data_IF_698921743066
#
_entry.id   IF_698921743066
#
_cell.length_a   1.000
_cell.length_b   1.000
_cell.length_c   1.000
_cell.angle_alpha   90.00
_cell.angle_beta   90.00
_cell.angle_gamma   90.00
#
_symmetry.space_group_name_H-M   'P 1'
#
loop_
_entity.id
_entity.type
_entity.pdbx_description
1 polymer ?
#
# COMPACT_ATOMS: atom_id res chain seq x y z
N UNK A 1 20.65 -0.43 -2.41
CA UNK A 1 20.22 0.82 -2.11
C UNK A 1 20.13 1.83 -0.78
N UNK A 2 21.07 2.62 -0.69
CA UNK A 2 20.76 3.73 0.48
C UNK A 2 19.75 3.84 0.94
N UNK A 3 18.93 4.00 2.05
CA UNK A 3 17.76 4.53 2.68
C UNK A 3 17.74 6.40 2.05
N UNK A 4 19.04 6.88 1.95
CA UNK A 4 18.81 8.46 1.44
C UNK A 4 18.52 7.95 0.05
N UNK A 5 18.89 7.15 -0.93
CA UNK A 5 18.56 7.22 -2.47
C UNK A 5 17.20 6.91 -2.46
N UNK A 6 16.30 6.26 -1.35
CA UNK A 6 14.92 5.84 -1.45
C UNK A 6 14.19 6.72 -1.37
N UNK A 7 14.60 7.62 0.20
CA UNK A 7 13.99 8.88 0.33
C UNK A 7 13.71 9.65 -1.05
N UNK A 8 15.37 10.17 -0.86
CA UNK A 8 14.58 10.67 -2.32
C UNK A 8 14.32 10.33 -3.97
N UNK A 9 14.11 9.56 -4.41
CA UNK A 9 13.51 9.02 -5.39
C UNK A 9 11.99 9.08 -5.21
N UNK A 10 11.30 8.37 -3.71
CA UNK A 10 9.91 8.94 -3.68
C UNK A 10 9.93 10.25 -3.24
N UNK A 11 10.55 11.08 -2.66
CA UNK A 11 10.25 13.02 -2.86
C UNK A 11 10.05 13.01 -4.34
N UNK A 12 10.87 12.40 -5.15
CA UNK A 12 10.55 13.27 -6.87
C UNK A 12 9.60 12.30 -7.32
N UNK A 13 8.89 11.31 -6.85
CA UNK A 13 7.37 10.39 -7.51
C UNK A 13 6.37 11.41 -6.42
N UNK A 14 6.85 12.34 -5.63
CA UNK A 14 5.75 12.67 -5.05
C UNK A 14 5.43 14.30 -5.41
N UNK A 15 6.80 14.80 -6.84
CA UNK A 15 6.03 15.96 -7.58
C UNK A 15 5.30 16.02 -8.89
N UNK A 16 5.33 14.25 -9.02
CA UNK A 16 4.90 13.78 -10.80
C UNK A 16 3.53 13.88 -10.34
N UNK A 17 2.61 13.92 -11.63
CA UNK A 17 1.29 13.10 -11.82
C UNK A 17 1.62 11.92 -12.36
N UNK A 18 0.92 11.18 -12.06
CA UNK A 18 0.83 9.70 -12.20
C UNK A 18 0.70 9.15 -14.12
N UNK A 19 -0.32 10.32 -14.33
CA UNK A 19 0.05 10.41 -15.79
C UNK A 19 1.09 10.75 -16.37
N UNK A 20 2.22 11.71 -15.80
CA UNK A 20 3.88 11.45 -16.63
C UNK A 20 4.33 10.37 -16.25
N UNK A 21 3.92 9.90 -14.77
CA UNK A 21 4.74 8.18 -15.03
C UNK A 21 4.59 7.19 -16.11
N UNK A 22 2.98 7.42 -16.26
CA UNK A 22 2.63 6.66 -17.23
C UNK A 22 2.90 6.68 -18.61
N UNK A 23 3.38 7.92 -19.31
CA UNK A 23 3.63 8.38 -20.59
C UNK A 23 5.35 7.77 -20.35
N UNK A 24 5.88 8.11 -19.50
CA UNK A 24 7.38 7.80 -19.56
C UNK A 24 7.29 6.23 -19.44
N UNK A 25 6.61 5.41 -18.98
CA UNK A 25 6.06 4.29 -18.98
C UNK A 25 6.00 3.22 -20.77
N UNK A 26 5.82 4.27 -21.02
CA UNK A 26 5.09 3.76 -22.34
C UNK A 26 5.92 3.88 -23.50
N UNK A 27 6.40 5.12 -23.25
CA UNK A 27 7.66 5.73 -23.63
C UNK A 27 9.16 4.12 -23.85
N UNK A 28 8.95 3.69 -22.71
CA UNK A 28 9.88 2.72 -22.71
C UNK A 28 9.21 1.42 -22.50
N UNK A 29 8.22 1.16 -23.48
CA UNK A 29 7.68 0.38 -23.41
C UNK A 29 7.20 -0.75 -22.91
N UNK A 30 6.82 -0.19 -21.50
CA UNK A 30 5.93 -0.89 -20.17
C UNK A 30 4.75 -0.63 -20.09
N UNK A 31 4.33 -1.05 -20.98
CA UNK A 31 2.57 -0.78 -21.50
C UNK A 31 2.09 -1.54 -20.09
N UNK A 32 0.73 -1.18 -19.62
CA UNK A 32 -0.36 -1.56 -18.90
C UNK A 32 0.73 -1.77 -17.42
N UNK A 33 1.28 -0.71 -16.75
CA UNK A 33 1.38 -0.83 -15.57
C UNK A 33 0.49 0.05 -14.84
N UNK A 34 -0.55 0.46 -15.09
CA UNK A 34 -1.72 0.87 -14.36
C UNK A 34 -2.46 -0.22 -13.28
N UNK A 35 -3.04 0.29 -12.34
CA UNK A 35 -3.94 -0.69 -11.27
C UNK A 35 -5.28 -0.37 -12.03
N UNK A 36 -6.36 -1.38 -11.41
CA UNK A 36 -7.88 -1.16 -11.88
C UNK A 36 -7.69 -0.02 -11.55
N UNK A 37 -9.21 0.52 -12.31
CA UNK A 37 -9.60 1.94 -12.49
C UNK A 37 -10.62 1.93 -11.23
N UNK A 38 -11.12 1.15 -10.65
CA UNK A 38 -11.77 1.00 -9.14
C UNK A 38 -10.51 1.31 -7.88
N UNK A 39 -9.72 1.13 -8.32
CA UNK A 39 -8.67 1.36 -7.44
C UNK A 39 -9.03 2.98 -6.86
N UNK A 40 -9.24 3.29 -5.33
CA UNK A 40 -9.99 4.44 -5.01
C UNK A 40 -9.00 4.87 -4.29
N UNK A 41 -8.87 6.30 -3.60
CA UNK A 41 -8.02 6.38 -1.84
C UNK A 41 -9.55 6.71 -0.68
N UNK A 42 -9.09 5.74 0.01
CA UNK A 42 -10.06 5.41 1.53
C UNK A 42 -9.27 6.55 2.10
N UNK A 43 -8.50 6.84 2.48
CA UNK A 43 -7.72 8.25 3.27
C UNK A 43 -6.69 8.66 3.06
N UNK A 44 -6.52 9.43 3.94
CA UNK A 44 -5.02 10.56 3.39
C UNK A 44 -5.58 11.46 2.84
N UNK A 45 -4.54 12.48 3.14
CA UNK A 45 -4.81 14.03 2.87
C UNK A 45 -4.60 14.57 1.69
N UNK A 46 -3.66 13.52 1.62
CA UNK A 46 -2.72 14.45 -0.13
C UNK A 46 -3.32 13.83 -1.47
N UNK A 47 -4.02 12.85 -1.07
CA UNK A 47 -4.21 12.13 -2.72
C UNK A 47 -3.60 11.46 -3.24
N UNK A 48 -2.17 11.60 -2.95
CA UNK A 48 -0.61 10.97 -3.80
C UNK A 48 0.01 10.04 -2.77
N UNK A 49 0.32 9.13 -3.36
CA UNK A 49 0.83 7.75 -2.46
C UNK A 49 2.62 7.43 -3.62
N UNK A 50 3.53 7.37 -2.76
CA UNK A 50 4.79 7.21 -3.57
C UNK A 50 5.70 6.70 -2.41
N UNK A 51 5.90 5.04 -3.26
CA UNK A 51 7.00 4.41 -2.35
C UNK A 51 7.11 2.99 -3.31
N UNK A 52 8.20 2.17 -2.35
CA UNK A 52 8.85 1.01 -2.86
C UNK A 52 7.90 0.09 -2.55
N UNK A 53 7.57 -0.89 -3.39
CA UNK A 53 6.51 -2.20 -3.07
C UNK A 53 6.74 -2.97 -2.27
N UNK A 54 6.15 -3.07 -1.17
CA UNK A 54 6.60 -4.25 -0.32
C UNK A 54 5.01 -5.38 -0.86
N UNK A 55 5.49 -6.44 -1.09
CA UNK A 55 4.40 -7.30 -1.76
C UNK A 55 3.73 -8.55 -0.74
N UNK A 56 2.72 -8.12 -0.37
CA UNK A 56 1.98 -9.26 0.91
C UNK A 56 0.93 -9.94 0.23
N UNK A 57 1.08 -11.28 -0.37
CA UNK A 57 0.21 -12.28 -0.55
C UNK A 57 -0.70 -12.91 0.14
N UNK A 58 -1.92 -12.91 0.42
CA UNK A 58 -2.78 -13.80 1.28
C UNK A 58 -3.79 -14.33 0.74
N UNK A 59 -4.35 -15.71 0.83
CA UNK A 59 -5.70 -16.29 0.98
C UNK A 59 -6.51 -16.53 2.20
N UNK A 60 -7.34 -16.55 1.15
CA UNK A 60 -8.46 -17.11 2.26
C UNK A 60 -8.68 -18.53 2.80
N UNK A 61 -8.62 -18.95 3.99
CA UNK A 61 -8.55 -19.94 4.90
C UNK A 61 -10.32 -20.11 4.97
N UNK A 62 -11.12 -21.57 5.14
CA UNK A 62 -11.91 -22.06 6.08
C UNK A 62 -11.61 -22.26 7.64
N UNK A 63 -10.29 -22.52 7.90
CA UNK A 63 -10.13 -22.95 9.34
C UNK A 63 -9.07 -21.73 10.08
N UNK A 64 -9.91 -20.50 10.32
CA UNK A 64 -9.83 -19.41 10.56
C UNK A 64 -9.98 -19.18 12.06
N UNK A 65 -8.27 -19.64 12.38
CA UNK A 65 -8.17 -19.20 14.13
C UNK A 65 -6.50 -18.22 13.60
N UNK A 66 -6.28 -17.03 13.84
CA UNK A 66 -4.75 -16.56 13.45
C UNK A 66 -4.18 -16.02 12.46
N UNK A 67 -5.02 -15.87 11.94
CA UNK A 67 -4.81 -14.64 10.44
C UNK A 67 -4.27 -12.89 10.80
N UNK A 68 -4.49 -12.68 11.82
CA UNK A 68 -4.02 -11.71 12.48
C UNK A 68 -2.45 -11.52 12.93
N UNK A 69 -2.26 -12.65 13.68
CA UNK A 69 -0.87 -13.06 13.79
C UNK A 69 -0.04 -13.20 12.75
N UNK A 70 -0.76 -14.29 11.64
CA UNK A 70 -0.12 -14.22 10.45
C UNK A 70 0.26 -13.33 9.52
N UNK A 71 -0.92 -11.75 9.53
CA UNK A 71 -0.68 -10.47 8.95
C UNK A 71 0.42 -9.97 9.49
N UNK A 72 0.69 -9.73 10.87
CA UNK A 72 1.46 -9.24 11.37
C UNK A 72 2.92 -10.02 11.49
N UNK A 73 2.91 -11.10 11.31
CA UNK A 73 3.95 -11.77 10.92
C UNK A 73 4.58 -11.22 9.19
N UNK A 74 3.77 -11.33 8.53
CA UNK A 74 3.95 -10.84 7.13
C UNK A 74 4.70 -9.37 6.89
N UNK A 75 3.65 -8.32 7.56
CA UNK A 75 4.58 -7.10 7.99
C UNK A 75 5.92 -6.53 9.03
N UNK A 76 6.28 -7.76 9.16
CA UNK A 76 7.77 -7.35 10.19
C UNK A 76 9.03 -6.99 8.90
N UNK A 77 8.85 -7.61 8.01
CA UNK A 77 10.09 -7.02 7.04
C UNK A 77 9.74 -5.31 6.26
N UNK A 78 8.84 -5.03 6.67
CA UNK A 78 8.56 -3.74 5.95
C UNK A 78 9.29 -2.14 6.64
N UNK A 79 10.10 -2.06 6.03
CA UNK A 79 10.79 -0.37 6.17
C UNK A 79 10.63 0.48 6.00
N UNK A 80 11.04 1.85 6.23
CA UNK A 80 11.03 3.30 5.71
C UNK A 80 10.64 3.42 4.15
N UNK A 81 9.95 4.52 3.76
CA UNK A 81 9.64 4.52 2.53
C UNK A 81 9.08 3.25 1.50
N UNK A 82 8.63 2.42 2.34
CA UNK A 82 7.70 1.02 1.50
C UNK A 82 6.22 1.26 1.78
N UNK A 83 5.56 0.92 0.36
CA UNK A 83 4.09 0.82 0.87
C UNK A 83 3.54 -0.84 0.70
N UNK A 84 2.81 -1.05 1.40
CA UNK A 84 2.50 -2.65 2.41
C UNK A 84 1.20 -2.60 0.73
N UNK A 85 1.54 -3.78 -0.09
CA UNK A 85 1.06 -4.38 -1.02
C UNK A 85 0.25 -5.54 -1.12
N UNK A 86 -1.02 -5.84 -0.75
CA UNK A 86 -1.81 -6.34 -0.47
C UNK A 86 -2.87 -7.29 -1.93
N UNK A 87 -2.19 -8.16 -1.54
CA UNK A 87 -3.69 -8.91 -2.83
C UNK A 87 -3.52 -10.54 -2.25
N UNK A 88 -4.67 -11.51 -2.69
CA UNK A 88 -5.41 -12.25 -1.82
C UNK A 88 -6.95 -12.86 -3.07
N UNK A 89 -7.50 -13.50 -2.68
CA UNK A 89 -8.34 -14.50 -3.08
C UNK A 89 -9.50 -12.79 -3.62
N UNK A 90 -9.56 -11.78 -3.49
CA UNK A 90 -10.61 -10.80 -3.93
C UNK A 90 -11.40 -10.34 -2.81
N UNK A 91 -12.28 -10.29 -3.72
CA UNK A 91 -14.02 -9.45 -2.50
C UNK A 91 -13.67 -10.15 -1.49
N UNK A 92 -14.52 -9.97 -0.93
CA UNK A 92 -14.99 -10.55 0.85
C UNK A 92 -14.18 -10.21 2.03
N UNK A 93 -12.93 -10.45 1.54
CA UNK A 93 -11.66 -10.53 2.54
C UNK A 93 -11.47 -9.01 2.93
N UNK A 94 -11.41 -8.53 4.33
CA UNK A 94 -10.83 -7.35 5.28
C UNK A 94 -9.57 -7.73 5.35
N UNK A 95 -8.65 -6.72 4.23
CA UNK A 95 -6.88 -7.11 4.67
C UNK A 95 -6.67 -6.46 5.75
N UNK A 96 -7.10 -5.19 6.02
CA UNK A 96 -6.55 -3.89 6.01
C UNK A 96 -7.67 -3.04 6.74
N UNK A 97 -6.68 -2.43 8.53
CA UNK A 97 -7.50 -1.97 9.15
C UNK A 97 -6.39 -1.19 9.98
N UNK A 98 -7.01 -0.43 11.18
CA UNK A 98 -6.43 0.17 12.27
C UNK A 98 -5.04 -0.27 12.84
N UNK A 99 -5.14 -1.81 13.29
CA UNK A 99 -4.40 -2.41 13.77
C UNK A 99 -2.97 -2.54 13.29
N UNK A 100 -3.05 -2.67 11.79
CA UNK A 100 -1.90 -2.99 11.11
C UNK A 100 -1.57 -1.96 10.28
N UNK A 101 -2.29 -0.80 10.22
CA UNK A 101 -2.02 0.20 9.91
C UNK A 101 -1.08 0.39 10.80
N UNK A 102 -1.70 0.79 12.30
CA UNK A 102 -0.31 0.85 13.35
C UNK A 102 0.97 0.80 13.40
N UNK A 103 0.92 -0.72 13.07
CA UNK A 103 2.29 -1.28 13.38
C UNK A 103 2.95 -1.17 11.88
N UNK A 104 2.51 -1.48 10.57
CA UNK A 104 3.50 -0.40 9.63
C UNK A 104 3.74 0.86 9.79
N UNK A 105 2.71 1.88 10.17
CA UNK A 105 3.04 3.02 10.03
C UNK A 105 4.60 3.50 10.84
N UNK A 106 4.26 2.65 12.19
CA UNK A 106 5.73 2.85 13.42
C UNK A 106 7.43 1.98 12.80
N UNK A 107 7.12 1.40 11.51
CA UNK A 107 8.14 0.98 11.12
C UNK A 107 8.47 1.90 9.73
N UNK A 108 7.85 3.01 9.54
CA UNK A 108 7.97 3.81 8.27
C UNK A 108 7.55 3.70 6.76
N UNK A 109 6.39 2.94 7.36
CA UNK A 109 5.66 2.26 6.25
C UNK A 109 4.70 3.66 5.47
N UNK A 110 4.82 3.79 4.18
CA UNK A 110 4.33 5.34 4.00
C UNK A 110 2.43 5.15 3.57
N UNK A 111 2.06 3.85 3.40
CA UNK A 111 1.00 3.89 2.90
C UNK A 111 0.60 2.28 2.71
N UNK A 112 -0.69 1.95 1.78
CA UNK A 112 -1.29 0.77 1.87
C UNK A 112 -2.15 1.16 0.20
N UNK A 113 -2.00 -0.39 -0.78
CA UNK A 113 -2.77 -0.66 -1.20
C UNK A 113 -3.08 -2.08 -0.98
N UNK A 114 -4.52 -2.45 -1.26
CA UNK A 114 -4.87 -3.36 -0.77
C UNK A 114 -6.35 -3.93 -1.88
N UNK A 115 -6.03 -5.00 -2.66
CA UNK A 115 -6.78 -6.02 -3.48
C UNK A 115 -7.61 -6.42 -2.33
N UNK A 116 -8.48 -5.62 -2.05
CA UNK A 116 -10.05 -6.18 -1.02
C UNK A 116 -9.98 -5.15 -0.14
N UNK A 117 -11.07 -5.49 0.84
CA UNK A 117 -11.57 -4.83 1.87
C UNK A 117 -10.49 -4.06 3.02
N UNK A 118 -11.11 -3.12 3.37
CA UNK A 118 -9.85 -1.86 4.25
C UNK A 118 -11.77 -1.58 4.99
N UNK A 119 -11.09 -1.27 6.39
CA UNK A 119 -11.57 -1.21 7.40
C UNK A 119 -11.55 -0.13 8.76
N UNK A 120 -12.25 0.45 9.22
CA UNK A 120 -11.40 1.44 10.51
C UNK A 120 -10.92 3.14 9.84
N UNK A 121 -11.68 3.22 8.28
CA UNK A 121 -11.38 4.21 7.92
C UNK A 121 -11.32 5.71 8.88
N UNK A 122 -11.89 6.23 9.40
CA UNK A 122 -12.08 7.21 10.41
C UNK A 122 -10.64 7.23 11.44
N UNK A 123 -10.13 5.89 11.70
CA UNK A 123 -8.73 6.09 12.40
C UNK A 123 -7.41 6.59 11.33
N UNK A 124 -7.70 5.75 10.41
CA UNK A 124 -6.73 5.69 8.76
C UNK A 124 -6.75 7.37 8.48
N UNK A 125 -7.81 8.26 8.38
CA UNK A 125 -7.64 9.49 8.01
C UNK A 125 -7.62 9.90 9.42
N UNK A 126 -7.97 9.74 10.50
CA UNK A 126 -7.05 10.51 11.32
C UNK A 126 -5.64 11.01 11.92
N UNK A 127 -5.19 9.76 11.26
CA UNK A 127 -3.06 9.47 11.77
C UNK A 127 -2.83 9.55 9.59
N UNK A 128 -3.67 9.93 8.98
CA UNK A 128 -3.09 10.49 7.79
C UNK A 128 -2.14 9.71 6.88
N UNK A 129 -2.92 8.17 7.35
CA UNK A 129 -2.37 6.74 6.61
C UNK A 129 -2.72 6.52 5.48
N UNK A 130 -2.27 7.00 3.89
CA UNK A 130 -2.82 6.64 2.65
C UNK A 130 -3.49 5.46 2.35
N UNK A 131 -4.29 5.17 2.31
CA UNK A 131 -4.75 3.69 1.87
C UNK A 131 -5.61 3.41 0.37
N UNK A 132 -5.40 3.11 -0.36
CA UNK A 132 -5.99 2.53 -2.03
C UNK A 132 -6.62 1.73 -1.88
N UNK A 133 -7.72 1.38 -2.09
CA UNK A 133 -8.31 -0.19 -2.30
C UNK A 133 -9.73 -0.14 -3.53
#
# INVERSE_FOLDING_TARGET
MSQNIRAEIRARFLKVDTSNVADVLDDMGLLHQGLAADFRSFSGTSGKLAGFAYTIRGQSTPYGMGGDAEKMTACQGISEDEISVWSGDGDGTCYFGELIALGLKERGCVGALADGGVRDIAWLNQHDFPVFA
#
